data_IF_749355649690
#
_entry.id   IF_749355649690
#
_cell.length_a   1.000
_cell.length_b   1.000
_cell.length_c   1.000
_cell.angle_alpha   90.00
_cell.angle_beta   90.00
_cell.angle_gamma   90.00
#
_symmetry.space_group_name_H-M   'P 1'
#
loop_
_entity.id
_entity.type
_entity.pdbx_description
1 polymer ?
#
# COMPACT_ATOMS: atom_id res chain seq x y z
N UNK A 1 11.95 78.41 27.31
CA UNK A 1 10.79 78.51 28.31
C UNK A 1 9.31 78.03 28.17
N UNK A 2 9.55 76.70 28.42
CA UNK A 2 8.41 76.01 29.61
C UNK A 2 6.84 77.19 29.68
N UNK A 3 6.24 76.08 29.38
CA UNK A 3 5.11 75.82 30.27
C UNK A 3 4.37 75.23 29.64
N UNK A 4 3.98 73.64 30.25
CA UNK A 4 3.12 72.72 30.82
C UNK A 4 1.84 72.84 30.51
N UNK A 5 1.15 71.63 30.30
CA UNK A 5 -0.35 71.23 30.73
C UNK A 5 -0.70 69.51 29.98
N UNK A 6 -0.95 68.90 30.89
CA UNK A 6 -1.04 67.49 31.92
C UNK A 6 -1.88 66.78 32.06
N UNK A 7 -1.38 65.08 32.03
CA UNK A 7 -1.90 64.09 32.90
C UNK A 7 -3.30 63.54 32.29
N UNK A 8 -3.21 62.33 32.24
CA UNK A 8 -4.08 61.11 32.66
C UNK A 8 -4.94 60.73 31.57
N UNK A 9 -4.64 59.15 31.24
CA UNK A 9 -6.02 57.87 31.36
C UNK A 9 -4.84 56.91 31.73
N UNK A 10 -5.24 56.26 32.67
CA UNK A 10 -4.89 54.90 32.36
C UNK A 10 -6.02 54.37 32.26
N UNK A 11 -5.77 53.59 30.61
CA UNK A 11 -6.43 52.64 30.17
C UNK A 11 -6.20 50.91 29.51
N UNK A 12 -6.45 50.19 30.28
CA UNK A 12 -7.00 49.36 30.13
C UNK A 12 -6.41 48.10 29.34
N UNK A 13 -5.71 47.18 30.00
CA UNK A 13 -5.72 45.45 29.09
C UNK A 13 -6.33 45.21 28.56
N UNK A 14 -6.20 45.15 26.88
CA UNK A 14 -7.16 44.68 26.14
C UNK A 14 -6.18 43.33 25.07
N UNK A 15 -6.33 42.28 26.18
CA UNK A 15 -5.64 40.87 25.52
C UNK A 15 -6.77 40.52 24.32
N UNK A 16 -6.45 40.70 23.46
CA UNK A 16 -6.91 40.34 21.85
C UNK A 16 -5.80 39.61 20.99
N UNK A 17 -5.58 38.09 21.61
CA UNK A 17 -4.81 36.80 20.91
C UNK A 17 -4.51 37.45 19.40
N UNK A 18 -3.49 37.36 18.38
CA UNK A 18 -3.19 37.12 17.28
C UNK A 18 -3.38 35.29 16.82
N UNK A 19 -4.36 35.26 16.55
CA UNK A 19 -4.06 33.76 16.11
C UNK A 19 -3.47 33.67 14.84
N UNK A 20 -1.70 32.93 15.29
CA UNK A 20 -1.04 32.68 14.54
C UNK A 20 -1.72 30.86 13.99
N UNK A 21 -2.19 30.92 12.66
CA UNK A 21 -2.22 29.81 12.14
C UNK A 21 -1.14 28.89 12.01
N UNK A 22 -0.85 27.52 13.10
CA UNK A 22 -0.21 26.66 12.63
C UNK A 22 -0.23 26.30 11.41
N UNK A 23 0.00 26.56 10.47
CA UNK A 23 0.98 25.90 8.75
C UNK A 23 1.02 24.53 9.26
N UNK A 24 0.38 23.26 10.19
CA UNK A 24 0.90 22.10 9.93
C UNK A 24 0.57 21.37 8.57
N UNK A 25 1.85 21.55 8.00
CA UNK A 25 2.39 20.92 6.77
C UNK A 25 2.81 19.44 7.22
N UNK A 26 1.73 19.09 7.54
CA UNK A 26 1.64 17.59 7.50
C UNK A 26 2.45 17.19 6.16
N UNK A 27 3.70 16.46 6.07
CA UNK A 27 3.67 15.46 5.18
C UNK A 27 2.38 14.20 5.03
N UNK A 28 2.01 14.81 4.06
CA UNK A 28 1.04 13.73 3.15
C UNK A 28 2.55 13.12 2.91
N UNK A 29 2.55 11.99 3.46
CA UNK A 29 3.12 10.87 2.78
C UNK A 29 2.05 10.34 2.17
N UNK A 30 2.45 10.38 0.69
CA UNK A 30 2.63 10.20 -0.18
C UNK A 30 3.40 8.60 -0.05
N UNK A 31 2.62 7.49 0.53
CA UNK A 31 2.71 6.42 0.23
C UNK A 31 2.29 6.07 -1.36
N UNK A 32 4.14 6.96 -2.24
CA UNK A 32 3.98 6.01 -3.35
C UNK A 32 4.19 4.82 -3.04
N UNK A 33 3.18 4.08 -2.97
CA UNK A 33 3.01 2.38 -2.75
C UNK A 33 3.63 2.46 -4.11
N UNK A 34 5.03 1.88 -3.70
CA UNK A 34 5.82 1.32 -4.69
C UNK A 34 4.97 0.01 -5.48
N UNK A 35 4.68 -0.18 -6.38
CA UNK A 35 3.53 -1.34 -7.24
C UNK A 35 4.68 -2.83 -7.16
N UNK A 36 5.64 -2.51 -6.51
CA UNK A 36 7.35 -3.75 -6.43
C UNK A 36 7.47 -4.29 -5.93
N UNK A 37 6.80 -3.56 -4.69
CA UNK A 37 7.08 -4.54 -3.30
C UNK A 37 6.95 -5.99 -3.20
N UNK A 38 6.22 -6.66 -3.47
CA UNK A 38 6.41 -7.94 -3.58
C UNK A 38 6.52 -8.70 -4.60
N UNK A 39 7.16 -9.52 -4.37
CA UNK A 39 8.12 -10.68 -5.52
C UNK A 39 7.70 -12.13 -4.71
N UNK A 40 7.82 -13.25 -5.41
CA UNK A 40 8.01 -14.38 -5.68
C UNK A 40 8.22 -15.41 -6.42
N UNK A 41 9.24 -16.28 -6.58
CA UNK A 41 9.41 -17.70 -7.07
C UNK A 41 8.89 -18.67 -7.50
N UNK A 42 8.29 -18.72 -8.43
CA UNK A 42 7.30 -20.04 -8.94
C UNK A 42 7.99 -20.84 -8.71
N UNK A 43 7.54 -22.34 -8.02
CA UNK A 43 7.98 -23.57 -7.74
C UNK A 43 7.49 -24.47 -8.28
N UNK A 44 6.39 -23.84 -8.82
CA UNK A 44 5.54 -26.00 -9.96
C UNK A 44 6.68 -25.70 -10.95
N UNK A 45 7.23 -27.43 -10.91
CA UNK A 45 8.05 -27.64 -11.73
C UNK A 45 7.74 -28.09 -13.09
N UNK A 46 5.89 -27.75 -13.75
CA UNK A 46 5.86 -27.78 -14.87
C UNK A 46 5.12 -26.47 -14.88
N UNK A 47 5.51 -25.12 -14.06
CA UNK A 47 4.94 -24.09 -14.29
C UNK A 47 3.55 -24.22 -13.68
N UNK A 48 3.01 -22.73 -13.22
CA UNK A 48 1.51 -22.49 -12.92
C UNK A 48 1.20 -21.85 -13.84
N UNK A 49 -0.05 -22.61 -13.56
CA UNK A 49 -1.27 -22.00 -14.05
C UNK A 49 -2.17 -20.76 -13.38
N UNK A 50 -2.34 -19.85 -14.50
CA UNK A 50 -2.61 -18.41 -13.90
C UNK A 50 -4.55 -18.54 -14.16
N UNK A 51 -4.91 -17.86 -13.19
CA UNK A 51 -5.94 -17.64 -13.61
C UNK A 51 -7.45 -16.25 -13.71
N UNK A 52 -8.49 -16.31 -13.46
CA UNK A 52 -9.26 -15.05 -13.80
C UNK A 52 -9.72 -14.96 -12.50
N UNK A 53 -9.92 -16.43 -11.74
CA UNK A 53 -10.44 -15.65 -9.96
C UNK A 53 -9.91 -17.06 -9.23
N UNK A 54 -9.24 -17.00 -7.72
CA UNK A 54 -8.78 -17.79 -7.36
C UNK A 54 -9.38 -19.11 -6.70
N UNK A 55 -9.84 -19.67 -8.02
CA UNK A 55 -10.48 -20.95 -7.58
C UNK A 55 -10.01 -21.91 -8.16
N UNK A 56 -10.20 -23.36 -8.46
CA UNK A 56 -9.02 -24.25 -9.30
C UNK A 56 -9.66 -24.19 -10.61
N UNK A 57 -11.03 -24.06 -10.38
CA UNK A 57 -12.26 -24.41 -11.79
C UNK A 57 -12.29 -23.22 -12.27
N UNK A 58 -11.92 -22.24 -11.94
CA UNK A 58 -11.71 -21.10 -13.28
C UNK A 58 -10.66 -20.92 -13.87
N UNK A 59 -11.20 -19.78 -15.19
CA UNK A 59 -10.13 -20.16 -16.66
C UNK A 59 -8.92 -19.45 -16.67
N UNK A 60 -8.22 -20.52 -17.05
CA UNK A 60 -6.52 -20.70 -17.46
C UNK A 60 -6.60 -19.07 -18.15
N UNK A 61 -6.06 -18.39 -17.91
CA UNK A 61 -5.57 -16.85 -18.58
C UNK A 61 -4.22 -16.72 -18.73
N UNK A 62 -3.24 -17.94 -18.45
CA UNK A 62 -2.24 -17.76 -18.49
C UNK A 62 -0.87 -18.83 -17.93
N UNK A 63 0.02 -19.18 -17.62
CA UNK A 63 1.22 -19.61 -17.18
C UNK A 63 2.36 -19.00 -16.63
N UNK A 64 2.72 -18.70 -15.59
CA UNK A 64 3.98 -18.57 -14.95
C UNK A 64 5.02 -19.86 -15.09
N UNK A 65 6.23 -19.75 -15.83
CA UNK A 65 6.95 -20.71 -15.82
C UNK A 65 7.65 -21.10 -14.27
N UNK A 66 8.66 -22.17 -14.40
CA UNK A 66 9.10 -22.66 -13.17
C UNK A 66 10.10 -21.29 -12.93
N UNK A 67 10.64 -21.41 -11.72
CA UNK A 67 11.50 -20.45 -11.12
C UNK A 67 11.67 -19.15 -12.05
N UNK A 68 10.46 -18.61 -12.63
CA UNK A 68 10.30 -17.08 -13.22
C UNK A 68 10.20 -16.51 -11.85
N UNK A 69 10.31 -15.28 -11.98
CA UNK A 69 10.07 -14.29 -10.74
C UNK A 69 8.74 -13.55 -11.29
N UNK A 70 7.50 -13.46 -10.25
CA UNK A 70 6.28 -12.62 -10.56
C UNK A 70 6.23 -11.79 -9.19
N UNK A 71 5.38 -10.27 -9.83
CA UNK A 71 5.42 -9.48 -8.71
C UNK A 71 4.10 -9.61 -8.81
N UNK A 72 3.86 -9.35 -7.05
CA UNK A 72 2.57 -9.63 -6.43
C UNK A 72 1.50 -8.40 -6.19
N UNK A 73 0.73 -8.15 -6.32
CA UNK A 73 -0.12 -6.94 -5.81
C UNK A 73 -1.12 -7.29 -4.26
N UNK A 74 -1.08 -8.10 -4.44
CA UNK A 74 -1.92 -8.32 -3.08
C UNK A 74 -2.46 -10.19 -2.61
N UNK A 75 -2.79 -10.53 -1.59
CA UNK A 75 -3.16 -11.82 -1.13
C UNK A 75 -4.70 -12.14 -1.05
N UNK A 76 -5.45 -13.28 -1.41
CA UNK A 76 -6.87 -13.63 -0.96
C UNK A 76 -6.63 -14.94 -0.29
N UNK A 77 -7.97 -15.54 0.06
CA UNK A 77 -8.26 -16.37 0.43
C UNK A 77 -9.30 -17.57 -1.16
N UNK A 78 -8.94 -18.47 -1.28
CA UNK A 78 -9.91 -19.00 -2.36
C UNK A 78 -9.45 -20.76 -2.50
N UNK A 79 -9.84 -21.81 -3.30
CA UNK A 79 -10.49 -23.08 -3.40
C UNK A 79 -8.25 -23.72 -2.88
N UNK A 80 -8.63 -24.38 -2.15
CA UNK A 80 -7.37 -25.10 -1.64
C UNK A 80 -6.84 -26.10 -2.40
N UNK A 81 -5.23 -25.82 -2.55
CA UNK A 81 -4.02 -26.07 -3.49
C UNK A 81 -3.19 -26.65 -2.49
N UNK A 82 -2.92 -28.19 -2.22
CA UNK A 82 -1.45 -28.71 -2.14
C UNK A 82 -2.18 -28.55 -0.33
N UNK A 83 -3.65 -28.25 0.62
CA UNK A 83 -4.13 -27.38 1.66
C UNK A 83 -3.55 -26.27 2.17
N UNK A 84 -3.02 -25.54 1.01
CA UNK A 84 -2.97 -24.12 1.33
C UNK A 84 -4.34 -23.09 0.39
N UNK A 85 -4.92 -22.31 1.47
CA UNK A 85 -6.09 -21.38 0.32
C UNK A 85 -5.89 -20.31 0.08
N UNK A 86 -4.54 -20.02 -0.16
CA UNK A 86 -3.81 -18.56 -0.31
C UNK A 86 -3.57 -18.39 -1.99
N UNK A 87 -4.00 -17.04 -2.65
CA UNK A 87 -3.74 -16.85 -3.58
C UNK A 87 -3.33 -15.78 -3.66
N UNK A 88 -2.21 -15.66 -4.60
CA UNK A 88 -1.67 -14.07 -5.15
C UNK A 88 -2.41 -13.76 -6.00
N UNK A 89 -2.72 -12.23 -6.42
CA UNK A 89 -2.77 -11.53 -7.72
C UNK A 89 -1.43 -10.84 -8.34
N UNK A 90 -0.96 -11.58 -9.71
CA UNK A 90 -0.32 -11.37 -10.78
C UNK A 90 -0.13 -10.47 -11.23
N UNK A 91 1.51 -9.46 -11.35
CA UNK A 91 1.09 -8.14 -12.55
C UNK A 91 2.29 -8.00 -13.60
N UNK A 92 2.86 -9.18 -13.29
CA UNK A 92 3.90 -9.61 -14.74
C UNK A 92 3.33 -9.68 -16.39
N UNK A 93 2.14 -9.15 -16.02
CA UNK A 93 1.24 -9.26 -17.85
C UNK A 93 -0.43 -9.28 -17.49
N UNK A 94 -1.22 -9.67 -17.80
CA UNK A 94 -2.60 -10.19 -17.59
C UNK A 94 -2.81 -10.33 -16.13
N UNK A 95 -3.60 -9.68 -15.64
CA UNK A 95 -3.03 -9.86 -14.20
C UNK A 95 -4.45 -11.16 -13.80
N UNK A 96 -3.65 -12.08 -12.86
CA UNK A 96 -4.10 -12.96 -12.96
C UNK A 96 -3.89 -13.83 -11.40
N UNK A 97 -4.52 -14.97 -10.77
CA UNK A 97 -4.37 -15.65 -9.66
C UNK A 97 -3.34 -16.77 -9.88
N UNK A 98 -2.52 -16.99 -8.73
CA UNK A 98 -1.46 -17.55 -9.04
C UNK A 98 -1.82 -18.51 -7.39
N UNK A 99 -1.99 -19.85 -7.24
CA UNK A 99 -1.75 -20.36 -6.21
C UNK A 99 -1.01 -20.08 -5.44
N UNK A 100 -0.54 -19.18 -4.22
CA UNK A 100 0.49 -19.17 -3.10
C UNK A 100 1.41 -20.50 -2.83
N UNK A 101 0.79 -21.75 -2.66
CA UNK A 101 1.58 -22.96 -2.73
C UNK A 101 2.67 -23.26 -3.69
N UNK A 102 2.53 -22.06 -4.61
CA UNK A 102 3.65 -22.41 -5.48
C UNK A 102 4.67 -21.62 -5.98
N UNK A 103 4.51 -20.16 -5.19
CA UNK A 103 5.08 -19.40 -4.63
C UNK A 103 5.79 -19.11 -3.66
N UNK A 104 7.19 -19.16 -3.75
CA UNK A 104 8.10 -18.58 -2.59
C UNK A 104 8.09 -17.18 -2.62
N UNK A 105 7.45 -16.50 -1.91
CA UNK A 105 7.73 -15.25 -1.36
C UNK A 105 9.43 -14.93 -0.98
N UNK A 106 9.88 -13.46 -2.08
CA UNK A 106 10.74 -12.70 -1.96
C UNK A 106 10.61 -11.51 -1.01
N UNK A 107 11.36 -11.45 0.05
CA UNK A 107 10.96 -10.48 0.92
C UNK A 107 9.74 -10.21 1.68
N UNK A 108 9.22 -8.95 1.64
CA UNK A 108 7.56 -8.99 3.02
C UNK A 108 6.49 -9.72 2.26
N UNK A 109 5.36 -10.05 3.18
CA UNK A 109 4.71 -10.79 2.97
C UNK A 109 3.69 -10.35 2.20
N UNK A 110 2.69 -10.54 0.89
CA UNK A 110 1.48 -9.72 0.55
C UNK A 110 0.75 -9.23 1.12
N UNK A 111 0.38 -7.65 1.12
CA UNK A 111 -0.95 -7.14 1.87
C UNK A 111 -1.78 -7.76 1.35
N UNK A 112 -3.11 -8.64 2.50
CA UNK A 112 -4.58 -8.54 1.65
C UNK A 112 -5.06 -7.63 0.55
N UNK A 113 -5.46 -8.55 -0.28
CA UNK A 113 -6.90 -7.61 -0.87
C UNK A 113 -7.89 -7.95 -0.10
#
# INVERSE_FOLDING_TARGET
MSLRSPLAALGLCVTTAAVAVLATTSPASAEEATHNEYKGRVTAKSGLLLRDRPTRGSRIVGKAPYGSIVHIFCKTGGDRVNGNDRWYLLTDGTWAWGSAFYIDNIGAVPRWC
#
